data_IF_139079384383
#
_entry.id   IF_139079384383
#
_cell.length_a   1.000
_cell.length_b   1.000
_cell.length_c   1.000
_cell.angle_alpha   90.00
_cell.angle_beta   90.00
_cell.angle_gamma   90.00
#
_symmetry.space_group_name_H-M   'P 1'
#
loop_
_entity.id
_entity.type
_entity.pdbx_description
1 polymer ?
#
# COMPACT_ATOMS: atom_id res chain seq x y z
N UNK A 1 13.74 58.79 12.58
CA UNK A 1 12.66 59.53 11.79
C UNK A 1 12.51 60.87 12.61
N UNK A 2 12.30 61.85 11.53
CA UNK A 2 11.72 63.55 12.57
C UNK A 2 10.60 63.81 13.23
N UNK A 3 10.27 64.20 14.27
CA UNK A 3 8.92 64.52 15.01
C UNK A 3 7.91 65.13 14.30
N UNK A 4 8.20 65.75 13.15
CA UNK A 4 7.40 66.62 11.98
C UNK A 4 6.56 65.20 10.90
N UNK A 5 7.55 64.33 11.23
CA UNK A 5 7.08 63.57 10.20
C UNK A 5 5.83 62.71 10.70
N UNK A 6 6.17 62.16 12.24
CA UNK A 6 4.98 61.33 12.94
C UNK A 6 3.94 62.27 13.04
N UNK A 7 4.33 63.61 13.63
CA UNK A 7 3.15 64.42 13.79
C UNK A 7 2.40 64.82 12.17
N UNK A 8 2.69 64.66 11.12
CA UNK A 8 2.14 64.84 9.83
C UNK A 8 1.52 63.38 9.70
N UNK A 9 1.86 62.40 9.74
CA UNK A 9 1.39 61.27 9.86
C UNK A 9 -0.03 61.09 10.36
N UNK A 10 -0.02 61.32 11.71
CA UNK A 10 -1.07 61.46 12.89
C UNK A 10 -2.58 62.43 12.32
N UNK A 11 -1.75 63.49 11.41
CA UNK A 11 -2.89 64.71 11.37
C UNK A 11 -3.53 64.14 10.29
N UNK A 12 -2.61 63.30 9.54
CA UNK A 12 -3.57 62.70 7.77
C UNK A 12 -4.45 61.71 8.69
N UNK A 13 -3.61 60.63 9.14
CA UNK A 13 -4.92 59.84 9.94
C UNK A 13 -6.30 60.10 10.52
N UNK A 14 -6.22 61.47 11.31
CA UNK A 14 -7.17 62.05 11.77
C UNK A 14 -8.00 62.91 11.13
N UNK A 15 -7.65 62.72 9.97
CA UNK A 15 -8.73 63.52 8.61
C UNK A 15 -9.26 62.44 7.97
N UNK A 16 -8.15 61.34 7.20
CA UNK A 16 -9.04 60.28 7.02
C UNK A 16 -10.15 59.56 7.93
N UNK A 17 -9.70 59.68 9.35
CA UNK A 17 -11.02 59.11 10.34
C UNK A 17 -11.93 59.89 10.30
N UNK A 18 -12.07 61.36 10.10
CA UNK A 18 -13.27 62.29 10.29
C UNK A 18 -14.16 62.16 8.59
N UNK A 19 -13.64 61.77 7.81
CA UNK A 19 -14.51 60.95 6.54
C UNK A 19 -15.02 59.72 6.73
N UNK A 20 -16.12 59.31 6.77
CA UNK A 20 -16.71 58.45 7.26
C UNK A 20 -17.11 57.51 5.74
N UNK A 21 -17.16 58.48 4.62
CA UNK A 21 -17.50 57.87 3.36
C UNK A 21 -16.00 56.86 2.64
N UNK A 22 -15.02 57.69 3.24
CA UNK A 22 -13.94 57.29 2.72
C UNK A 22 -13.25 56.09 3.76
N UNK A 23 -13.68 56.14 4.88
CA UNK A 23 -13.57 54.68 5.60
C UNK A 23 -14.26 53.81 5.83
N UNK A 24 -15.66 54.29 5.14
CA UNK A 24 -16.62 52.85 4.85
C UNK A 24 -15.95 51.70 3.58
N UNK A 25 -15.16 52.89 2.37
CA UNK A 25 -15.12 52.35 1.12
C UNK A 25 -13.78 51.60 1.46
N UNK A 26 -12.54 52.05 2.49
CA UNK A 26 -11.56 51.38 3.15
C UNK A 26 -12.17 49.63 3.42
N UNK A 27 -13.14 49.76 4.70
CA UNK A 27 -12.96 48.75 5.35
C UNK A 27 -13.97 47.56 4.46
N UNK A 28 -14.63 48.25 3.53
CA UNK A 28 -15.47 47.22 2.82
C UNK A 28 -14.04 46.37 1.86
N UNK A 29 -13.36 46.96 1.07
CA UNK A 29 -12.57 47.08 0.55
C UNK A 29 -11.19 45.81 1.13
N UNK A 30 -11.12 45.97 2.84
CA UNK A 30 -10.10 45.23 3.60
C UNK A 30 -10.94 43.96 3.90
N UNK A 31 -12.50 44.18 3.88
CA UNK A 31 -13.32 42.99 4.30
C UNK A 31 -13.48 42.11 3.26
N UNK A 32 -13.59 42.68 1.98
CA UNK A 32 -13.76 41.41 0.61
C UNK A 32 -12.06 40.92 0.37
N UNK A 33 -11.16 41.87 0.55
CA UNK A 33 -9.88 40.98 0.62
C UNK A 33 -9.79 40.31 1.54
N UNK A 34 -10.16 39.98 2.62
CA UNK A 34 -9.99 39.20 4.13
C UNK A 34 -10.80 37.71 3.58
N UNK A 35 -11.65 38.41 2.93
CA UNK A 35 -13.26 37.48 2.71
C UNK A 35 -12.31 36.49 1.60
N UNK A 36 -12.05 37.20 0.48
CA UNK A 36 -11.29 36.24 -0.41
C UNK A 36 -9.94 35.99 0.18
N UNK A 37 -8.83 35.52 0.93
CA UNK A 37 -7.88 35.36 1.14
C UNK A 37 -8.60 34.08 2.26
N UNK A 38 -9.35 34.36 3.26
CA UNK A 38 -9.68 33.16 3.95
C UNK A 38 -10.50 32.00 3.13
N UNK A 39 -11.45 32.28 2.12
CA UNK A 39 -11.58 31.56 0.95
C UNK A 39 -11.04 30.60 0.54
N UNK A 40 -9.53 30.92 -0.14
CA UNK A 40 -8.36 30.59 -1.01
C UNK A 40 -7.56 29.88 0.22
N UNK A 41 -7.30 30.23 1.55
CA UNK A 41 -6.65 29.56 2.03
C UNK A 41 -7.89 27.75 2.86
N UNK A 42 -8.64 28.45 3.10
CA UNK A 42 -9.83 27.27 2.97
C UNK A 42 -9.83 26.38 2.24
N UNK A 43 -9.73 26.45 0.68
CA UNK A 43 -9.83 26.01 -0.52
C UNK A 43 -8.95 24.99 -0.36
N UNK A 44 -7.43 25.51 -0.39
CA UNK A 44 -6.68 25.29 -0.54
C UNK A 44 -6.08 24.05 0.73
N UNK A 45 -6.63 24.53 1.48
CA UNK A 45 -6.30 23.51 2.84
C UNK A 45 -7.51 22.10 2.60
N UNK A 46 -8.43 22.58 2.35
CA UNK A 46 -9.44 21.17 1.54
C UNK A 46 -8.95 20.37 0.44
N UNK A 47 -8.52 21.09 -0.59
CA UNK A 47 -7.67 20.37 -1.76
C UNK A 47 -6.66 19.47 -1.21
N UNK A 48 -5.61 19.97 -0.50
CA UNK A 48 -4.63 19.49 0.48
C UNK A 48 -5.12 18.29 1.29
N UNK A 49 -5.84 17.85 2.08
CA UNK A 49 -6.88 17.42 3.01
C UNK A 49 -7.32 16.18 2.09
N UNK A 50 -7.58 16.58 1.17
CA UNK A 50 -8.51 15.37 0.18
C UNK A 50 -7.60 15.24 -0.89
N UNK A 51 -6.52 15.77 -1.18
CA UNK A 51 -5.38 15.12 -2.12
C UNK A 51 -4.64 14.16 -1.63
N UNK A 52 -4.53 14.67 0.09
CA UNK A 52 -3.78 13.26 1.19
C UNK A 52 -4.41 11.94 1.45
N UNK A 53 -5.79 12.20 1.77
CA UNK A 53 -6.79 11.28 2.24
C UNK A 53 -7.04 10.37 1.00
N UNK A 54 -7.03 10.85 -0.46
CA UNK A 54 -6.99 10.41 -1.04
C UNK A 54 -6.00 9.36 -1.80
N UNK A 55 -4.92 9.91 -1.76
CA UNK A 55 -3.16 9.55 -2.60
C UNK A 55 -3.59 7.99 -1.13
N UNK A 56 -3.47 7.99 0.43
CA UNK A 56 -3.45 7.07 0.82
C UNK A 56 -4.22 6.01 0.80
N UNK A 57 -5.66 6.44 0.57
CA UNK A 57 -6.58 5.50 0.10
C UNK A 57 -5.89 4.53 -0.85
N UNK A 58 -5.67 4.92 -2.29
CA UNK A 58 -5.64 4.72 -3.21
C UNK A 58 -4.57 3.99 -2.96
N UNK A 59 -3.22 4.36 -2.46
CA UNK A 59 -2.15 3.46 -2.22
C UNK A 59 -2.14 2.64 -1.31
N UNK A 60 -3.01 2.21 0.17
CA UNK A 60 -3.02 1.40 0.51
C UNK A 60 -4.00 0.40 0.19
N UNK A 61 -5.04 0.46 -1.27
CA UNK A 61 -6.05 -0.10 -1.40
C UNK A 61 -5.21 -1.19 -2.78
N UNK A 62 -4.16 -0.37 -3.42
CA UNK A 62 -3.27 -1.16 -4.59
C UNK A 62 -2.28 -1.69 -4.15
N UNK A 63 -1.86 -1.69 -2.88
CA UNK A 63 -0.72 -2.44 -2.09
C UNK A 63 -1.52 -3.57 -1.60
N UNK A 64 -2.77 -3.92 -0.65
CA UNK A 64 -3.13 -4.82 -0.35
C UNK A 64 -3.43 -5.79 -1.51
N UNK A 65 -4.35 -5.13 -2.60
CA UNK A 65 -4.88 -6.12 -3.49
C UNK A 65 -3.56 -6.70 -4.00
N UNK A 66 -2.63 -6.04 -4.68
CA UNK A 66 -1.35 -6.42 -5.10
C UNK A 66 -0.87 -7.59 -4.15
N UNK A 67 -0.34 -7.09 -3.12
CA UNK A 67 -0.06 -8.52 -2.48
C UNK A 67 -0.49 -9.52 -1.78
N UNK A 68 -2.43 -9.26 -1.99
CA UNK A 68 -2.92 -10.89 -1.76
C UNK A 68 -2.98 -11.13 -3.19
N UNK A 69 -2.61 -10.66 -4.01
CA UNK A 69 -2.66 -11.60 -5.22
C UNK A 69 -1.40 -12.19 -5.72
N UNK A 70 -0.40 -11.73 -5.37
CA UNK A 70 0.43 -12.10 -5.57
C UNK A 70 0.93 -13.28 -4.53
N UNK A 71 0.80 -13.09 -3.15
CA UNK A 71 0.87 -14.17 -2.26
C UNK A 71 -0.03 -15.30 -2.39
N UNK A 72 -1.48 -15.25 -3.09
CA UNK A 72 -2.60 -16.28 -3.21
C UNK A 72 -1.97 -16.85 -4.38
N UNK A 73 -1.19 -16.27 -5.85
CA UNK A 73 -0.36 -17.18 -7.11
C UNK A 73 0.96 -18.19 -6.80
N UNK A 74 1.99 -17.40 -5.44
CA UNK A 74 2.65 -18.50 -5.00
C UNK A 74 3.04 -19.35 -3.60
N UNK A 75 1.97 -18.93 -2.90
CA UNK A 75 1.11 -20.24 -2.01
C UNK A 75 0.26 -20.92 -2.80
N UNK A 76 0.04 -20.87 -4.04
CA UNK A 76 -0.90 -21.63 -4.89
C UNK A 76 -0.43 -22.63 -5.52
N UNK A 77 1.10 -22.32 -6.03
CA UNK A 77 2.25 -22.87 -6.97
C UNK A 77 3.20 -23.77 -6.00
N UNK A 78 3.10 -23.29 -4.83
CA UNK A 78 4.33 -23.90 -4.12
C UNK A 78 2.89 -24.76 -3.29
N UNK A 79 2.00 -24.84 -2.60
CA UNK A 79 0.99 -25.88 -2.53
C UNK A 79 1.06 -27.05 -3.39
N UNK A 80 0.59 -26.77 -4.55
CA UNK A 80 0.79 -27.50 -5.72
C UNK A 80 1.93 -28.46 -6.19
N UNK A 81 3.00 -27.69 -5.99
CA UNK A 81 4.19 -28.43 -6.52
C UNK A 81 4.85 -29.65 -4.98
N UNK A 82 4.24 -28.92 -3.53
CA UNK A 82 4.49 -29.68 -2.79
C UNK A 82 3.53 -31.10 -2.77
N UNK A 83 2.24 -30.73 -2.91
CA UNK A 83 1.29 -31.60 -2.88
C UNK A 83 1.17 -32.66 -3.84
N UNK A 84 2.19 -31.84 -5.06
CA UNK A 84 2.37 -33.14 -6.07
C UNK A 84 3.24 -34.03 -5.84
N UNK A 85 4.53 -33.43 -5.30
CA UNK A 85 5.54 -34.18 -4.64
C UNK A 85 5.05 -35.10 -3.44
N UNK A 86 4.42 -34.65 -2.35
CA UNK A 86 3.84 -36.05 -1.70
C UNK A 86 2.95 -36.63 -2.23
N UNK A 87 2.32 -36.41 -2.98
CA UNK A 87 0.94 -37.37 -3.84
C UNK A 87 2.29 -38.24 -4.67
N UNK A 88 3.43 -38.11 -5.17
CA UNK A 88 4.14 -39.25 -6.23
C UNK A 88 4.90 -39.82 -4.83
N UNK A 89 5.12 -39.51 -4.14
CA UNK A 89 6.03 -40.42 -2.88
C UNK A 89 4.77 -41.34 -2.38
N UNK A 90 3.98 -40.43 -2.08
CA UNK A 90 2.91 -41.99 -1.38
C UNK A 90 2.67 -42.96 -2.23
N UNK A 91 2.06 -42.61 -3.79
CA UNK A 91 1.94 -43.50 -4.44
C UNK A 91 2.99 -44.73 -4.68
N UNK A 92 4.26 -44.07 -4.56
CA UNK A 92 5.30 -44.98 -4.90
C UNK A 92 5.88 -45.51 -3.59
N UNK A 93 5.57 -45.38 -2.79
CA UNK A 93 5.63 -45.95 -1.45
C UNK A 93 4.61 -47.12 -1.50
N UNK A 94 3.49 -47.11 -1.90
CA UNK A 94 2.16 -48.02 -1.83
C UNK A 94 2.35 -48.94 -3.07
N UNK A 95 3.18 -48.45 -4.03
CA UNK A 95 3.56 -49.80 -4.94
C UNK A 95 4.36 -50.56 -4.23
N UNK A 96 5.67 -50.15 -3.99
CA UNK A 96 6.98 -50.76 -3.37
C UNK A 96 6.10 -51.74 -2.46
N UNK A 97 4.89 -51.07 -1.51
CA UNK A 97 5.02 -52.39 -0.79
C UNK A 97 3.72 -53.24 -0.94
N UNK A 98 3.00 -52.75 -2.12
CA UNK A 98 2.31 -54.10 -3.28
C UNK A 98 3.49 -55.02 -4.03
N UNK A 99 4.63 -55.02 -3.72
CA UNK A 99 5.81 -55.44 -4.53
C UNK A 99 5.92 -55.45 -5.94
N UNK A 100 5.73 -54.42 -6.02
CA UNK A 100 6.16 -53.47 -7.30
C UNK A 100 7.84 -53.60 -7.64
N UNK A 101 8.54 -54.12 -8.63
CA UNK A 101 9.78 -53.58 -8.81
C UNK A 101 10.36 -52.26 -8.64
N UNK A 102 11.32 -52.02 -7.84
CA UNK A 102 11.69 -50.61 -7.80
C UNK A 102 12.02 -49.66 -8.91
N UNK A 103 12.84 -50.36 -9.74
CA UNK A 103 12.85 -50.04 -11.08
C UNK A 103 11.22 -49.87 -12.28
N UNK A 104 10.77 -50.29 -12.13
CA UNK A 104 9.43 -50.01 -12.30
C UNK A 104 8.73 -49.18 -11.57
N UNK A 105 8.74 -48.93 -10.18
CA UNK A 105 8.39 -47.20 -9.91
C UNK A 105 9.07 -46.51 -9.83
N UNK A 106 10.41 -46.70 -9.75
CA UNK A 106 11.49 -45.45 -10.18
C UNK A 106 11.11 -44.97 -11.49
N UNK A 107 10.58 -45.64 -12.64
CA UNK A 107 10.11 -45.21 -13.42
C UNK A 107 8.73 -44.45 -13.98
N UNK A 108 8.36 -45.15 -12.88
CA UNK A 108 6.19 -44.24 -12.73
C UNK A 108 6.25 -43.10 -12.19
N UNK A 109 7.32 -42.96 -11.41
CA UNK A 109 7.59 -41.51 -10.26
C UNK A 109 8.12 -40.87 -11.13
N UNK A 110 9.08 -41.09 -11.89
CA UNK A 110 9.97 -39.82 -12.91
C UNK A 110 11.07 -40.14 -11.73
N UNK A 111 11.46 -40.83 -10.70
CA UNK A 111 12.43 -40.55 -9.66
C UNK A 111 13.63 -41.29 -9.58
N UNK A 112 15.09 -41.04 -9.13
CA UNK A 112 16.14 -41.98 -9.31
C UNK A 112 15.54 -43.50 -8.54
N UNK A 113 15.81 -44.28 -8.95
CA UNK A 113 16.06 -45.71 -7.92
C UNK A 113 16.58 -45.40 -6.33
N UNK A 114 17.95 -44.83 -6.42
CA UNK A 114 18.27 -44.58 -5.21
C UNK A 114 17.50 -43.88 -4.32
N UNK A 115 16.73 -42.79 -5.19
CA UNK A 115 15.87 -41.97 -3.83
C UNK A 115 14.46 -42.67 -3.67
N UNK A 116 14.08 -43.40 -4.70
CA UNK A 116 12.89 -44.59 -4.05
C UNK A 116 13.21 -45.45 -3.00
N UNK A 117 14.85 -46.31 -3.12
CA UNK A 117 15.36 -46.97 -1.99
C UNK A 117 15.38 -46.21 -0.40
N UNK A 118 15.57 -45.14 -0.87
CA UNK A 118 16.14 -43.88 0.59
C UNK A 118 14.36 -43.75 0.99
N UNK A 119 13.63 -43.35 0.15
CA UNK A 119 12.23 -43.12 1.00
C UNK A 119 11.74 -44.74 1.33
N UNK A 120 11.93 -45.69 1.08
CA UNK A 120 11.50 -47.29 1.36
C UNK A 120 11.97 -47.03 2.64
N UNK A 121 13.42 -47.25 2.80
CA UNK A 121 14.07 -46.89 4.18
C UNK A 121 13.52 -46.36 5.32
N UNK A 122 13.17 -44.92 4.86
CA UNK A 122 12.67 -43.59 5.86
C UNK A 122 11.15 -44.29 6.09
N UNK A 123 10.56 -44.78 4.97
CA UNK A 123 9.28 -45.57 5.53
C UNK A 123 9.23 -46.82 6.13
N UNK A 124 10.39 -47.45 6.84
CA UNK A 124 10.63 -48.58 7.32
C UNK A 124 10.09 -49.83 6.24
N UNK A 125 10.06 -49.86 4.82
CA UNK A 125 9.48 -50.66 4.21
C UNK A 125 10.83 -51.77 3.87
N UNK A 126 11.23 -52.57 4.46
CA UNK A 126 11.94 -53.80 4.05
C UNK A 126 12.18 -54.33 2.68
N UNK A 127 13.05 -53.89 2.21
CA UNK A 127 13.40 -53.62 0.78
C UNK A 127 13.85 -55.48 0.57
N UNK A 128 13.63 -56.41 -0.64
CA UNK A 128 14.08 -56.98 -0.87
C UNK A 128 15.63 -57.80 -1.17
#
# INVERSE_FOLDING_TARGET
MSETAINTAWDRIEAFMRDAGQRRKYELREKYEHDYVSDMEGSWKRGRLEGVEQGIKQGLQRGIRQGRREGLVEGRAEGRAEGRQLGIAQMAMNMVRAGTPIATVAQMAELPESVIRQMAEEHGIRLP
#
